data_IF_037054235408
#
_entry.id   IF_037054235408
#
_cell.length_a   1.000
_cell.length_b   1.000
_cell.length_c   1.000
_cell.angle_alpha   90.00
_cell.angle_beta   90.00
_cell.angle_gamma   90.00
#
_symmetry.space_group_name_H-M   'P 1'
#
loop_
_entity.id
_entity.type
_entity.pdbx_description
1 polymer ?
#
# COMPACT_ATOMS: atom_id res chain seq x y z
N UNK A 1 -20.54 29.67 -32.75
CA UNK A 1 -19.20 29.23 -32.51
C UNK A 1 -18.13 28.74 -31.22
N UNK A 2 -18.88 27.47 -30.93
CA UNK A 2 -17.69 26.36 -31.58
C UNK A 2 -16.84 25.68 -30.51
N UNK A 3 -17.19 24.51 -29.72
CA UNK A 3 -16.65 24.04 -29.00
C UNK A 3 -15.02 24.13 -29.23
N UNK A 4 -14.75 24.56 -28.01
CA UNK A 4 -12.69 24.29 -27.81
C UNK A 4 -12.58 23.93 -26.40
N UNK A 5 -12.73 22.41 -26.27
CA UNK A 5 -11.94 21.85 -25.18
C UNK A 5 -11.78 22.13 -23.29
N UNK A 6 -12.21 21.65 -22.96
CA UNK A 6 -12.45 21.64 -21.42
C UNK A 6 -10.89 21.29 -20.99
N UNK A 7 -9.69 21.79 -21.09
CA UNK A 7 -8.53 21.40 -20.60
C UNK A 7 -8.50 21.08 -18.92
N UNK A 8 -9.57 20.79 -18.39
CA UNK A 8 -9.52 20.08 -17.31
C UNK A 8 -8.99 18.47 -17.48
N UNK A 9 -8.19 18.41 -16.96
CA UNK A 9 -8.48 16.61 -16.42
C UNK A 9 -9.37 15.62 -16.47
N UNK A 10 -9.86 14.42 -17.47
CA UNK A 10 -11.23 13.96 -17.73
C UNK A 10 -10.87 13.04 -16.22
N UNK A 11 -12.20 13.34 -15.35
CA UNK A 11 -12.89 12.70 -14.48
C UNK A 11 -12.63 11.26 -15.20
N UNK A 12 -12.20 10.00 -14.55
CA UNK A 12 -12.55 9.00 -14.96
C UNK A 12 -14.05 8.61 -14.27
N UNK A 13 -15.20 7.78 -14.56
CA UNK A 13 -16.29 7.52 -14.34
C UNK A 13 -16.33 6.50 -12.98
N UNK A 14 -16.90 6.45 -11.87
CA UNK A 14 -17.15 5.62 -11.06
C UNK A 14 -17.13 4.34 -11.47
N UNK A 15 -16.51 3.93 -10.68
CA UNK A 15 -16.30 1.76 -11.00
C UNK A 15 -17.40 1.65 -9.93
N UNK A 16 -19.00 0.76 -10.35
CA UNK A 16 -19.68 0.00 -9.72
C UNK A 16 -18.84 -0.29 -8.49
N UNK A 17 -19.73 -0.35 -7.17
CA UNK A 17 -19.53 -1.22 -6.26
C UNK A 17 -19.40 -2.38 -6.18
N UNK A 18 -18.64 -3.17 -6.53
CA UNK A 18 -19.31 -5.08 -6.95
C UNK A 18 -20.02 -5.25 -5.28
N UNK A 19 -21.07 -5.74 -5.50
CA UNK A 19 -22.32 -6.12 -4.57
C UNK A 19 -21.25 -7.25 -3.70
N UNK A 20 -21.74 -7.02 -3.01
CA UNK A 20 -21.24 -8.28 -1.84
C UNK A 20 -21.95 -9.29 -1.65
N UNK A 21 -22.10 -10.64 -2.09
CA UNK A 21 -23.40 -11.35 -2.27
C UNK A 21 -23.63 -11.15 -0.57
N UNK A 22 -25.23 -11.24 -0.55
CA UNK A 22 -25.90 -11.20 0.67
C UNK A 22 -25.70 -12.73 1.35
N UNK A 23 -25.12 -13.11 2.22
CA UNK A 23 -25.79 -14.44 3.01
C UNK A 23 -26.91 -13.99 3.87
N UNK A 24 -28.52 -14.19 3.67
CA UNK A 24 -29.50 -14.12 4.41
C UNK A 24 -29.06 -14.76 5.45
N UNK A 25 -29.29 -14.22 6.89
CA UNK A 25 -29.27 -15.01 8.38
C UNK A 25 -30.90 -13.85 8.84
N UNK A 26 -32.18 -14.75 8.46
CA UNK A 26 -32.89 -13.76 9.35
C UNK A 26 -32.46 -14.20 11.12
N UNK A 27 -33.16 -13.47 12.12
CA UNK A 27 -33.65 -13.75 13.28
C UNK A 27 -34.09 -12.02 14.30
N UNK A 28 -35.40 -12.43 14.23
CA UNK A 28 -35.59 -11.13 14.79
C UNK A 28 -35.90 -11.40 16.16
N UNK A 29 -35.48 -10.30 16.79
CA UNK A 29 -36.96 -9.43 17.82
C UNK A 29 -36.84 -8.33 18.20
N UNK A 30 -37.94 -8.20 19.00
CA UNK A 30 -38.94 -6.62 19.39
C UNK A 30 -37.85 -6.28 20.20
N UNK A 31 -37.66 -4.98 20.55
CA UNK A 31 -37.63 -3.77 21.72
C UNK A 31 -38.37 -2.85 21.53
N UNK A 32 -39.01 -2.13 22.10
CA UNK A 32 -39.28 -0.91 22.16
C UNK A 32 -38.95 0.46 22.60
N UNK A 33 -39.12 1.34 22.20
CA UNK A 33 -39.08 2.73 22.33
C UNK A 33 -38.91 3.13 24.27
N UNK A 34 -38.34 3.97 24.42
CA UNK A 34 -38.40 5.27 25.44
C UNK A 34 -37.58 6.66 25.14
N UNK A 35 -38.17 7.80 25.01
CA UNK A 35 -38.01 9.49 25.15
C UNK A 35 -37.06 9.70 26.05
N UNK A 36 -36.20 10.23 25.77
CA UNK A 36 -36.18 11.81 26.76
C UNK A 36 -35.58 12.89 25.84
N UNK A 37 -35.69 14.19 25.87
CA UNK A 37 -36.21 15.41 25.82
C UNK A 37 -34.46 16.10 26.36
N UNK A 38 -34.05 17.15 25.39
CA UNK A 38 -33.32 18.31 25.26
C UNK A 38 -33.79 19.91 26.74
N UNK A 39 -32.91 19.64 26.91
CA UNK A 39 -33.19 21.02 28.11
C UNK A 39 -31.31 21.72 28.62
N UNK A 40 -31.39 22.98 28.71
CA UNK A 40 -29.81 23.46 28.77
C UNK A 40 -29.53 24.65 30.10
N UNK A 41 -28.55 25.06 29.91
CA UNK A 41 -28.03 25.99 31.02
C UNK A 41 -26.54 25.55 31.90
N UNK A 42 -25.62 26.45 31.80
CA UNK A 42 -25.06 27.41 31.52
C UNK A 42 -23.88 28.13 32.25
N UNK A 43 -22.59 28.68 31.74
CA UNK A 43 -22.02 29.46 32.44
C UNK A 43 -20.45 28.69 33.19
N UNK A 44 -19.13 29.06 33.25
CA UNK A 44 -19.03 30.40 33.69
C UNK A 44 -17.28 30.35 33.39
N UNK A 45 -16.59 31.49 33.10
CA UNK A 45 -15.36 31.88 32.97
C UNK A 45 -14.88 33.06 34.01
N UNK A 46 -13.95 33.14 34.89
CA UNK A 46 -13.05 34.16 35.06
C UNK A 46 -11.70 32.96 35.53
N UNK A 47 -10.53 33.07 35.43
CA UNK A 47 -9.91 34.55 34.98
C UNK A 47 -8.67 34.67 36.38
N UNK A 48 -7.31 34.99 35.92
CA UNK A 48 -6.35 35.79 36.54
C UNK A 48 -5.31 35.10 37.22
N UNK A 49 -4.03 35.18 36.88
CA UNK A 49 -2.97 35.97 37.00
C UNK A 49 -2.39 35.86 38.13
N UNK A 50 -0.83 35.85 38.66
CA UNK A 50 -0.16 36.47 37.60
C UNK A 50 1.76 35.96 38.20
N UNK A 51 2.50 36.23 37.00
CA UNK A 51 4.50 36.64 37.00
C UNK A 51 5.04 35.94 38.52
N UNK A 52 5.97 35.68 37.79
CA UNK A 52 7.56 35.38 37.97
C UNK A 52 8.33 36.99 38.63
N UNK A 53 9.15 36.38 39.13
CA UNK A 53 10.59 37.04 39.33
C UNK A 53 11.82 35.86 39.99
N UNK A 54 13.02 35.86 39.47
CA UNK A 54 14.43 35.44 39.62
C UNK A 54 15.10 35.92 40.92
N UNK A 55 15.80 35.92 41.62
CA UNK A 55 17.45 35.26 40.51
C UNK A 55 18.43 34.45 41.83
N UNK A 56 19.53 34.12 40.81
CA UNK A 56 20.84 33.90 41.88
C UNK A 56 21.63 32.69 42.46
N UNK A 57 22.58 32.28 42.08
CA UNK A 57 23.97 31.48 42.48
C UNK A 57 23.85 31.24 44.06
N UNK A 58 24.87 29.97 44.42
CA UNK A 58 25.51 29.68 45.63
C UNK A 58 26.27 28.46 45.77
N UNK A 59 27.06 27.79 45.53
CA UNK A 59 28.09 26.33 45.83
C UNK A 59 27.57 25.16 46.26
N UNK A 60 28.34 24.18 46.44
CA UNK A 60 28.80 23.53 47.09
C UNK A 60 28.28 22.26 48.30
N UNK A 61 28.26 20.85 47.83
CA UNK A 61 28.53 20.09 48.98
C UNK A 61 28.11 18.64 48.47
N UNK A 62 29.59 17.95 48.35
CA UNK A 62 29.49 16.58 47.90
C UNK A 62 28.86 15.45 48.82
N UNK A 63 28.60 14.41 48.38
CA UNK A 63 27.71 13.52 48.73
C UNK A 63 27.84 11.98 47.80
N UNK A 64 28.20 11.53 48.32
CA UNK A 64 28.30 9.91 47.37
C UNK A 64 26.77 9.05 48.24
N UNK A 65 26.61 8.00 47.03
CA UNK A 65 26.36 6.99 46.92
C UNK A 65 25.73 6.00 46.15
N UNK A 66 25.51 4.87 45.72
CA UNK A 66 25.97 3.60 44.62
C UNK A 66 24.94 2.99 44.02
N UNK A 67 25.28 2.92 42.77
CA UNK A 67 24.55 2.16 41.65
C UNK A 67 23.58 0.91 42.05
N UNK A 68 22.29 0.41 41.71
CA UNK A 68 21.64 -0.80 42.16
C UNK A 68 21.66 -1.81 40.54
N UNK A 69 22.14 -2.46 40.82
CA UNK A 69 22.47 -3.31 39.86
C UNK A 69 22.95 -5.30 40.10
N UNK A 70 21.69 -5.48 41.01
CA UNK A 70 22.38 -6.59 42.19
C UNK A 70 20.98 -7.45 41.89
N UNK A 71 20.20 -6.97 40.89
CA UNK A 71 18.65 -7.67 40.89
C UNK A 71 18.20 -8.62 39.64
N UNK A 72 19.06 -8.45 38.42
CA UNK A 72 18.51 -9.39 37.31
C UNK A 72 19.94 -10.35 36.97
N UNK A 73 20.80 -10.71 37.93
CA UNK A 73 21.54 -11.90 37.28
C UNK A 73 20.94 -13.24 38.31
N UNK A 74 20.22 -13.23 39.08
CA UNK A 74 19.75 -14.29 39.76
C UNK A 74 18.73 -15.19 38.84
N UNK A 75 17.88 -14.22 38.15
CA UNK A 75 17.03 -15.06 36.96
C UNK A 75 17.17 -15.63 35.96
N UNK A 76 18.13 -15.24 35.39
CA UNK A 76 19.36 -15.77 34.26
C UNK A 76 19.80 -16.92 34.67
N UNK A 77 20.69 -17.11 35.81
CA UNK A 77 21.08 -18.42 36.54
C UNK A 77 20.30 -19.75 36.51
N UNK A 78 18.53 -19.16 37.12
CA UNK A 78 17.72 -20.37 37.14
C UNK A 78 16.82 -20.71 35.73
N UNK A 79 17.05 -20.38 34.97
CA UNK A 79 16.41 -20.85 33.55
C UNK A 79 17.69 -22.02 32.89
N UNK A 80 19.20 -21.48 32.75
CA UNK A 80 20.09 -22.01 32.35
C UNK A 80 20.26 -23.80 33.10
N UNK A 81 19.60 -24.06 34.56
CA UNK A 81 19.20 -24.69 35.30
C UNK A 81 18.14 -26.03 34.90
N UNK A 82 17.39 -25.21 34.19
CA UNK A 82 16.12 -26.11 33.86
C UNK A 82 16.28 -26.41 32.26
N UNK A 83 16.93 -26.14 31.36
CA UNK A 83 17.56 -26.12 29.87
C UNK A 83 18.80 -27.31 30.01
N UNK A 84 19.12 -27.45 30.79
CA UNK A 84 20.18 -28.56 31.30
C UNK A 84 20.00 -30.25 31.47
N UNK A 85 18.99 -30.07 32.59
CA UNK A 85 17.90 -31.06 32.57
C UNK A 85 16.93 -31.63 31.84
N UNK A 86 16.69 -31.11 30.61
CA UNK A 86 15.75 -31.07 29.89
C UNK A 86 16.46 -32.09 28.44
N UNK A 87 17.65 -31.57 28.52
CA UNK A 87 18.22 -32.20 26.94
C UNK A 87 18.89 -33.54 27.93
N UNK A 88 18.91 -34.48 28.73
CA UNK A 88 19.37 -35.56 29.43
C UNK A 88 18.33 -36.69 28.79
N UNK A 89 16.88 -36.57 28.73
CA UNK A 89 15.80 -37.11 29.04
C UNK A 89 15.29 -37.71 27.38
N UNK A 90 16.57 -37.61 26.31
CA UNK A 90 15.64 -38.42 25.13
C UNK A 90 16.99 -39.22 24.43
N UNK A 91 17.05 -40.02 24.90
CA UNK A 91 18.21 -40.88 24.29
C UNK A 91 17.83 -42.43 24.26
N UNK A 92 16.97 -42.90 24.86
CA UNK A 92 16.94 -44.87 24.41
C UNK A 92 15.70 -45.27 23.55
N UNK A 93 16.38 -46.60 23.18
CA UNK A 93 14.92 -47.07 22.06
C UNK A 93 14.78 -46.56 20.46
N UNK A 94 15.14 -47.08 19.70
CA UNK A 94 15.09 -48.72 19.50
C UNK A 94 16.04 -48.61 17.70
N UNK A 95 16.99 -49.45 17.56
CA UNK A 95 17.45 -50.39 15.81
C UNK A 95 16.79 -51.32 15.48
N UNK A 96 16.49 -51.57 14.23
CA UNK A 96 17.15 -52.47 13.16
C UNK A 96 15.64 -52.64 11.80
N UNK A 97 16.82 -52.81 10.73
CA UNK A 97 16.68 -53.70 9.34
C UNK A 97 15.34 -53.22 9.00
N UNK A 98 15.28 -53.13 7.32
CA UNK A 98 16.28 -53.52 6.18
C UNK A 98 15.10 -54.34 5.27
N UNK A 99 15.09 -54.18 4.02
CA UNK A 99 14.61 -54.55 2.50
C UNK A 99 13.30 -55.59 2.53
N UNK A 100 12.40 -54.36 1.60
CA UNK A 100 11.98 -55.68 0.11
C UNK A 100 13.10 -56.54 -0.59
N UNK A 101 13.02 -57.18 -1.76
CA UNK A 101 11.27 -56.93 -2.65
C UNK A 101 10.72 -58.39 -3.09
N UNK A 102 9.90 -58.36 -3.79
CA UNK A 102 9.48 -59.02 -5.06
C UNK A 102 7.77 -58.80 -5.83
N UNK A 103 6.92 -59.29 -6.55
CA UNK A 103 7.47 -58.85 -8.00
C UNK A 103 5.83 -60.04 -8.79
N UNK A 104 5.61 -59.48 -9.47
CA UNK A 104 4.47 -60.57 -10.32
C UNK A 104 3.08 -61.17 -10.39
N UNK A 105 2.12 -60.45 -10.61
CA UNK A 105 1.74 -61.14 -11.66
C UNK A 105 0.72 -60.14 -12.75
N UNK A 106 0.39 -60.05 -13.98
CA UNK A 106 -0.34 -59.95 -14.88
C UNK A 106 -1.14 -61.44 -15.36
N UNK A 107 -2.70 -61.43 -15.62
CA UNK A 107 -3.01 -62.13 -16.62
C UNK A 107 -4.12 -61.69 -17.15
N UNK A 108 -4.30 -61.87 -18.36
CA UNK A 108 -5.61 -62.06 -19.83
C UNK A 108 -6.67 -62.40 -19.52
N UNK A 109 -7.80 -62.60 -20.97
CA UNK A 109 -8.43 -63.29 -20.82
C UNK A 109 -10.04 -62.87 -20.63
N UNK A 110 -11.40 -62.59 -21.85
CA UNK A 110 -11.27 -62.50 -22.68
C UNK A 110 -12.62 -61.41 -23.47
N UNK A 111 -12.52 -60.93 -24.53
CA UNK A 111 -13.59 -61.45 -25.66
C UNK A 111 -14.91 -60.68 -25.68
N UNK A 112 -15.27 -59.94 -26.62
CA UNK A 112 -16.36 -59.31 -26.97
C UNK A 112 -17.53 -60.40 -27.55
N UNK A 113 -18.88 -59.47 -28.06
CA UNK A 113 -18.82 -58.83 -29.34
C UNK A 113 -19.92 -58.19 -29.52
N UNK A 114 -20.03 -57.16 -30.79
CA UNK A 114 -20.86 -56.60 -31.90
C UNK A 114 -22.01 -56.13 -31.08
N UNK A 115 -22.70 -54.69 -31.56
CA UNK A 115 -22.05 -54.34 -32.96
C UNK A 115 -22.88 -52.86 -33.14
N UNK A 116 -22.95 -51.49 -33.07
CA UNK A 116 -23.46 -50.92 -34.21
C UNK A 116 -22.56 -49.29 -35.11
N UNK A 117 -22.24 -49.33 -36.09
CA UNK A 117 -21.60 -48.29 -36.62
C UNK A 117 -22.27 -46.76 -36.42
N UNK A 118 -21.84 -45.48 -35.98
CA UNK A 118 -22.11 -44.22 -36.52
C UNK A 118 -20.90 -43.35 -36.53
N UNK A 119 -20.07 -43.78 -38.09
CA UNK A 119 -18.87 -42.81 -37.68
C UNK A 119 -19.63 -41.43 -38.70
N UNK A 120 -18.80 -40.05 -37.88
CA UNK A 120 -18.52 -38.96 -38.81
C UNK A 120 -17.73 -38.37 -37.81
N UNK A 121 -16.43 -38.23 -38.40
CA UNK A 121 -15.88 -36.61 -38.07
C UNK A 121 -15.46 -36.80 -36.51
N UNK A 122 -13.99 -37.35 -35.64
CA UNK A 122 -13.24 -36.55 -35.26
C UNK A 122 -12.25 -36.12 -36.18
N UNK A 123 -12.37 -34.73 -35.62
CA UNK A 123 -11.45 -33.73 -35.07
C UNK A 123 -10.39 -34.50 -34.28
N UNK A 124 -9.27 -34.70 -34.67
CA UNK A 124 -8.44 -34.69 -33.57
C UNK A 124 -8.02 -33.36 -33.28
N UNK A 125 -8.33 -33.51 -31.51
CA UNK A 125 -8.06 -31.88 -30.93
C UNK A 125 -6.44 -32.33 -30.33
N UNK A 126 -5.67 -31.85 -31.80
CA UNK A 126 -4.29 -31.70 -30.95
C UNK A 126 -4.46 -30.81 -29.71
N UNK A 127 -3.85 -31.11 -28.69
CA UNK A 127 -3.86 -30.13 -27.31
C UNK A 127 -3.05 -28.94 -27.83
N UNK A 128 -4.11 -27.54 -28.01
CA UNK A 128 -3.17 -26.76 -27.64
C UNK A 128 -1.82 -26.64 -26.81
N UNK A 129 -0.60 -26.92 -27.49
CA UNK A 129 0.83 -26.54 -26.32
C UNK A 129 0.17 -25.65 -25.22
N UNK A 130 -0.07 -25.68 -24.44
CA UNK A 130 -0.60 -24.80 -23.27
C UNK A 130 1.26 -24.12 -23.16
N UNK A 131 1.29 -23.19 -23.54
CA UNK A 131 2.36 -22.06 -23.86
C UNK A 131 2.30 -21.70 -22.01
N UNK A 132 3.85 -22.20 -21.47
CA UNK A 132 3.43 -21.96 -20.10
C UNK A 132 3.95 -20.30 -19.75
N UNK A 133 2.93 -19.72 -19.99
CA UNK A 133 2.88 -17.92 -19.84
C UNK A 133 3.19 -18.17 -18.02
N UNK A 134 4.83 -18.28 -18.01
CA UNK A 134 5.07 -18.30 -16.56
C UNK A 134 4.62 -16.57 -16.44
N UNK A 135 4.22 -16.42 -15.06
CA UNK A 135 3.41 -15.39 -14.46
C UNK A 135 5.38 -14.37 -14.31
N UNK A 136 5.00 -12.81 -14.39
CA UNK A 136 6.58 -12.58 -14.46
C UNK A 136 6.64 -12.30 -12.99
N UNK A 137 7.95 -12.53 -12.65
CA UNK A 137 8.66 -12.63 -11.41
C UNK A 137 8.28 -11.32 -10.69
N UNK A 138 7.98 -11.55 -9.44
CA UNK A 138 7.29 -10.36 -8.86
C UNK A 138 8.70 -9.57 -7.97
N UNK A 139 8.21 -8.22 -8.11
CA UNK A 139 9.46 -7.53 -7.63
C UNK A 139 8.74 -6.27 -6.41
N UNK A 140 9.73 -6.49 -5.44
CA UNK A 140 9.37 -5.74 -4.34
C UNK A 140 10.14 -4.47 -3.72
N UNK A 141 9.36 -3.31 -3.24
CA UNK A 141 9.72 -2.64 -2.59
C UNK A 141 9.24 -3.32 -0.97
N UNK A 142 10.38 -2.55 -0.29
CA UNK A 142 9.95 -2.62 1.78
C UNK A 142 9.82 -1.06 1.82
N UNK A 143 8.65 -1.37 2.75
CA UNK A 143 8.35 0.22 3.25
C UNK A 143 8.04 -0.41 5.41
N UNK A 144 8.79 0.62 6.12
CA UNK A 144 8.26 -0.01 7.38
C UNK A 144 8.21 -1.47 7.85
N UNK A 145 9.11 -2.10 7.39
CA UNK A 145 9.38 -3.47 7.92
C UNK A 145 10.43 -4.01 8.80
N UNK A 146 9.83 -4.62 10.01
CA UNK A 146 10.78 -5.27 11.14
C UNK A 146 11.60 -5.85 10.44
N UNK A 147 13.19 -6.56 10.52
CA UNK A 147 14.02 -7.32 10.03
C UNK A 147 13.75 -7.73 8.26
N UNK A 148 13.88 -5.95 7.93
CA UNK A 148 14.18 -6.08 6.28
C UNK A 148 15.11 -7.14 5.28
N UNK A 149 16.07 -7.51 6.09
CA UNK A 149 17.29 -8.17 5.72
C UNK A 149 17.04 -9.90 5.48
N UNK A 150 15.93 -9.94 6.56
CA UNK A 150 15.14 -11.19 6.91
C UNK A 150 14.34 -11.54 5.44
N UNK A 151 13.31 -10.74 5.32
CA UNK A 151 12.19 -10.57 4.32
C UNK A 151 12.85 -10.33 3.27
N UNK A 152 13.80 -9.95 2.81
CA UNK A 152 14.76 -9.73 1.17
C UNK A 152 15.33 -11.08 1.06
N UNK A 153 15.53 -12.00 2.16
CA UNK A 153 16.42 -13.20 2.30
C UNK A 153 15.26 -13.75 1.43
N UNK A 154 14.02 -14.03 2.15
CA UNK A 154 13.00 -14.63 2.08
C UNK A 154 12.51 -14.41 0.36
N UNK A 155 11.98 -13.31 -0.29
CA UNK A 155 11.94 -12.89 -1.49
C UNK A 155 12.86 -13.37 -2.12
N UNK A 156 14.12 -13.41 -2.12
CA UNK A 156 15.05 -14.18 -3.02
C UNK A 156 15.12 -15.45 -2.96
N UNK A 157 15.06 -16.10 -1.86
CA UNK A 157 14.93 -17.48 -1.91
C UNK A 157 13.38 -17.86 -3.15
N UNK A 158 12.38 -17.40 -2.62
CA UNK A 158 11.07 -17.52 -3.17
C UNK A 158 11.39 -17.03 -5.21
N UNK A 159 12.32 -17.04 -5.43
CA UNK A 159 12.82 -16.63 -6.78
C UNK A 159 11.82 -14.87 -7.04
N UNK A 160 11.79 -14.32 -6.34
CA UNK A 160 11.55 -12.59 -6.37
C UNK A 160 12.39 -11.93 -6.42
N UNK A 161 12.32 -10.30 -6.33
CA UNK A 161 13.54 -9.14 -6.70
C UNK A 161 13.22 -8.58 -5.73
N UNK A 162 14.36 -7.58 -5.21
CA UNK A 162 13.39 -6.68 -3.92
C UNK A 162 14.51 -5.24 -4.66
N UNK A 163 14.04 -4.31 -4.51
CA UNK A 163 13.87 -2.71 -5.13
C UNK A 163 15.23 -2.64 -3.67
N UNK A 164 16.61 -3.11 -3.80
CA UNK A 164 17.50 -1.78 -2.85
C UNK A 164 17.93 -1.04 -3.87
N UNK A 165 18.02 0.37 -3.02
CA UNK A 165 18.80 1.25 -3.14
C UNK A 165 20.39 0.75 -3.81
N UNK A 166 21.38 -0.08 -3.96
CA UNK A 166 22.49 -0.87 -3.20
C UNK A 166 21.98 -1.80 -4.83
N UNK A 167 21.63 -1.84 -5.39
CA UNK A 167 21.37 -3.00 -7.09
C UNK A 167 20.64 -1.98 -7.90
N UNK A 168 20.83 -0.83 -7.61
CA UNK A 168 20.64 0.08 -8.85
C UNK A 168 21.94 0.53 -9.54
N UNK A 169 22.55 -0.60 -9.98
CA UNK A 169 23.55 -0.28 -11.47
C UNK A 169 22.92 0.70 -12.84
N UNK A 170 22.88 2.02 -12.94
CA UNK A 170 22.22 3.35 -13.62
C UNK A 170 20.52 3.04 -13.36
N UNK A 171 20.21 4.83 -13.22
CA UNK A 171 19.22 5.35 -13.25
C UNK A 171 17.79 4.57 -12.03
N UNK A 172 18.10 4.69 -10.86
CA UNK A 172 17.88 4.67 -9.45
C UNK A 172 15.83 5.13 -9.63
N UNK A 173 15.52 5.89 -10.70
CA UNK A 173 14.16 5.97 -10.80
C UNK A 173 13.20 5.33 -11.75
N UNK A 174 14.00 4.12 -12.52
CA UNK A 174 13.56 3.67 -13.53
C UNK A 174 13.71 1.91 -13.06
N UNK A 175 13.98 1.69 -11.75
CA UNK A 175 13.60 0.50 -11.09
C UNK A 175 12.49 0.35 -10.02
N UNK A 176 12.28 1.29 -9.27
CA UNK A 176 11.21 1.40 -8.36
C UNK A 176 9.69 2.07 -8.85
N UNK A 177 10.08 2.31 -10.32
CA UNK A 177 8.56 1.85 -11.39
C UNK A 177 8.55 0.06 -12.01
N UNK A 178 9.26 -0.42 -12.00
CA UNK A 178 9.16 -1.55 -12.22
C UNK A 178 8.60 -2.73 -11.08
N UNK A 179 8.97 -2.13 -9.52
CA UNK A 179 8.17 -3.08 -8.78
C UNK A 179 6.79 -3.34 -8.72
N UNK A 180 6.41 -4.44 -8.79
CA UNK A 180 5.08 -4.85 -8.86
C UNK A 180 4.34 -5.04 -7.50
N UNK A 181 5.21 -4.95 -6.31
CA UNK A 181 4.65 -5.11 -4.88
C UNK A 181 5.38 -4.35 -4.08
N UNK A 182 4.53 -3.68 -2.83
CA UNK A 182 4.67 -2.76 -1.48
C UNK A 182 4.87 -3.53 -0.47
N UNK A 183 5.60 -4.53 0.31
CA UNK A 183 5.33 -4.79 1.50
C UNK A 183 5.64 -3.89 2.51
N UNK A 184 4.49 -3.62 3.42
CA UNK A 184 4.31 -3.05 5.11
C UNK A 184 3.37 -3.12 5.89
N UNK A 185 4.10 -3.13 7.07
CA UNK A 185 3.41 -3.41 8.33
C UNK A 185 2.15 -2.98 8.19
N UNK A 186 2.05 -1.74 7.72
CA UNK A 186 0.52 -0.72 7.80
C UNK A 186 0.71 0.43 6.98
N UNK A 187 -0.14 0.13 5.96
CA UNK A 187 -0.22 1.32 4.94
C UNK A 187 0.15 2.51 6.05
N UNK A 188 1.19 3.26 5.41
CA UNK A 188 1.29 4.92 6.01
C UNK A 188 1.41 5.96 4.93
N UNK A 189 0.83 7.14 5.20
CA UNK A 189 1.21 7.95 4.33
C UNK A 189 2.48 8.57 3.81
N UNK A 190 3.59 7.74 3.10
CA UNK A 190 4.59 8.06 2.71
C UNK A 190 4.40 7.79 0.70
N UNK A 191 6.10 8.43 0.73
CA UNK A 191 6.11 8.64 -0.77
C UNK A 191 5.95 7.04 -1.68
N UNK A 192 6.66 5.46 -0.70
CA UNK A 192 6.33 4.51 -1.27
C UNK A 192 5.16 3.80 -1.27
N UNK A 193 3.83 4.03 -0.50
CA UNK A 193 2.58 4.04 -0.11
C UNK A 193 1.71 4.67 -1.44
N UNK A 194 1.71 6.18 -1.56
CA UNK A 194 1.67 6.57 -2.35
C UNK A 194 1.95 6.77 -4.06
N UNK A 195 2.84 6.31 -4.41
CA UNK A 195 3.43 5.91 -5.64
C UNK A 195 2.90 4.66 -5.95
N UNK A 196 2.58 3.67 -4.84
CA UNK A 196 2.46 1.86 -5.05
C UNK A 196 0.96 2.28 -5.59
N UNK A 197 0.06 2.54 -4.57
CA UNK A 197 -1.64 3.62 -5.08
C UNK A 197 -1.43 4.11 -6.29
N UNK A 198 -0.56 4.88 -6.77
CA UNK A 198 -0.70 5.69 -8.04
C UNK A 198 -0.71 4.97 -9.32
N UNK A 199 0.49 3.62 -9.01
CA UNK A 199 0.87 2.79 -10.02
C UNK A 199 -0.01 1.75 -9.98
N UNK A 200 -1.03 1.17 -9.16
CA UNK A 200 -1.54 0.09 -8.81
C UNK A 200 -0.89 -0.94 -8.59
N UNK A 201 0.05 -1.14 -7.67
CA UNK A 201 0.34 -2.37 -7.30
C UNK A 201 0.03 -2.76 -5.81
N UNK A 202 0.38 -3.92 -5.74
CA UNK A 202 0.27 -4.72 -4.57
C UNK A 202 0.47 -4.00 -3.39
N UNK A 203 -0.21 -4.40 -2.17
CA UNK A 203 0.46 -3.04 -0.96
C UNK A 203 0.13 -4.59 -0.31
N UNK A 204 1.04 -5.43 0.47
CA UNK A 204 0.95 -6.26 1.27
C UNK A 204 1.04 -6.11 2.55
N UNK A 205 0.44 -7.28 3.50
CA UNK A 205 1.10 -7.40 4.87
C UNK A 205 1.92 -8.10 5.17
N UNK A 206 3.23 -8.64 5.58
CA UNK A 206 3.95 -9.03 5.96
C UNK A 206 4.05 -10.37 5.69
N UNK A 207 3.08 -11.75 6.67
CA UNK A 207 2.41 -12.50 6.87
C UNK A 207 2.29 -13.57 5.03
N UNK A 208 2.32 -11.93 4.19
CA UNK A 208 2.02 -13.30 2.98
C UNK A 208 3.67 -13.67 2.78
N UNK A 209 4.88 -12.85 3.09
CA UNK A 209 6.22 -13.65 2.71
C UNK A 209 6.31 -14.82 3.53
N UNK A 210 5.74 -14.78 5.12
CA UNK A 210 6.03 -15.22 5.39
C UNK A 210 5.63 -16.69 5.23
N UNK A 211 4.20 -16.96 5.07
CA UNK A 211 3.29 -18.20 4.69
C UNK A 211 3.45 -18.47 2.91
N UNK A 212 3.94 -17.48 2.43
CA UNK A 212 4.44 -17.85 1.20
C UNK A 212 6.28 -18.32 0.67
N UNK A 213 6.87 -18.40 2.18
CA UNK A 213 8.11 -18.63 2.79
C UNK A 213 7.73 -20.37 2.97
N UNK A 214 6.67 -20.65 3.98
CA UNK A 214 6.52 -21.76 4.29
C UNK A 214 5.98 -23.06 3.17
N UNK A 215 5.61 -22.46 2.07
CA UNK A 215 4.65 -23.30 1.18
C UNK A 215 5.63 -23.25 0.03
N UNK A 216 6.47 -22.30 0.47
CA UNK A 216 7.41 -22.46 -0.88
C UNK A 216 7.35 -22.08 -2.55
N UNK A 217 6.47 -21.14 -2.49
CA UNK A 217 6.03 -20.35 -3.85
C UNK A 217 5.54 -19.25 -3.24
N UNK A 218 5.62 -17.58 -4.14
CA UNK A 218 4.52 -16.84 -3.77
C UNK A 218 3.21 -17.27 -4.06
N UNK A 219 2.16 -17.10 -2.86
CA UNK A 219 1.00 -17.13 -2.50
C UNK A 219 0.13 -15.68 -3.10
N UNK A 220 -1.38 -16.36 -3.48
CA UNK A 220 -2.31 -15.55 -3.72
C UNK A 220 -2.54 -14.14 -3.11
N UNK A 221 -1.85 -13.31 -3.76
CA UNK A 221 -1.82 -11.87 -3.32
C UNK A 221 -3.23 -11.15 -2.54
N UNK A 222 -4.31 -11.56 -3.16
CA UNK A 222 -5.65 -10.82 -2.70
C UNK A 222 -6.11 -11.28 -1.07
N UNK A 223 -5.31 -12.75 -0.76
CA UNK A 223 -5.69 -12.90 0.56
C UNK A 223 -4.61 -11.95 1.92
N UNK A 224 -3.69 -11.48 1.41
CA UNK A 224 -2.95 -10.87 2.08
C UNK A 224 -3.02 -8.92 1.55
N UNK A 225 -3.85 -8.52 0.94
CA UNK A 225 -3.93 -7.17 0.28
C UNK A 225 -4.38 -5.89 1.26
N UNK A 226 -3.84 -5.16 1.64
CA UNK A 226 -4.54 -4.18 2.54
C UNK A 226 -6.02 -3.38 1.51
N UNK A 227 -7.14 -3.41 2.61
CA UNK A 227 -8.04 -2.63 1.91
C UNK A 227 -8.54 -4.25 1.33
N UNK A 228 -8.24 -5.06 0.83
CA UNK A 228 -9.08 -5.93 0.00
C UNK A 228 -10.15 -6.42 1.38
N UNK A 229 -11.38 -6.76 0.56
CA UNK A 229 -12.64 -7.07 1.36
C UNK A 229 -12.01 -9.13 1.73
N UNK A 230 -11.27 -9.71 1.01
CA UNK A 230 -10.70 -11.08 1.22
C UNK A 230 -9.86 -11.04 2.32
N UNK A 231 -9.08 -10.06 2.29
CA UNK A 231 -8.22 -9.82 3.66
C UNK A 231 -9.14 -9.22 4.89
N UNK A 232 -10.41 -9.85 4.97
CA UNK A 232 -11.00 -9.11 6.21
C UNK A 232 -10.19 -9.13 7.65
N UNK A 233 -9.45 -9.76 7.62
CA UNK A 233 -8.60 -10.34 9.24
C UNK A 233 -8.03 -8.68 8.94
N UNK A 234 -7.27 -8.59 8.10
CA UNK A 234 -6.49 -7.07 7.94
C UNK A 234 -7.57 -5.82 8.39
N UNK A 235 -8.88 -5.48 7.94
CA UNK A 235 -9.28 -4.41 8.94
C UNK A 235 -9.65 -4.22 9.80
N UNK A 236 -9.65 -5.63 10.94
CA UNK A 236 -9.59 -5.74 11.99
C UNK A 236 -8.27 -4.65 12.48
N UNK A 237 -6.81 -4.78 11.81
CA UNK A 237 -5.84 -4.40 12.36
C UNK A 237 -6.00 -2.81 12.17
N UNK A 238 -6.77 -2.16 11.51
CA UNK A 238 -6.90 -0.71 11.25
C UNK A 238 -7.70 -0.18 11.87
N UNK A 239 -7.69 1.23 12.77
CA UNK A 239 -8.44 1.62 13.73
C UNK A 239 -9.49 2.47 12.38
N UNK A 240 -11.06 2.47 13.23
CA UNK A 240 -12.22 2.89 11.78
C UNK A 240 -11.63 4.56 12.06
N UNK A 241 -12.35 4.82 10.66
CA UNK A 241 -11.96 6.51 10.52
C UNK A 241 -10.37 6.81 10.06
N UNK A 242 -9.47 6.41 10.62
CA UNK A 242 -8.18 6.23 10.26
C UNK A 242 -7.36 6.41 9.01
N UNK A 243 -6.17 7.62 9.03
CA UNK A 243 -5.67 7.69 7.39
C UNK A 243 -5.02 6.13 7.00
N UNK A 244 -4.77 5.65 7.97
CA UNK A 244 -4.30 3.74 7.82
C UNK A 244 -5.71 3.16 7.17
N UNK A 245 -6.56 3.43 7.51
CA UNK A 245 -7.98 2.77 6.94
C UNK A 245 -8.00 3.18 5.32
N UNK A 246 -8.36 4.37 5.58
CA UNK A 246 -8.62 5.22 4.40
C UNK A 246 -7.45 5.16 2.80
N UNK A 247 -5.73 4.81 3.70
CA UNK A 247 -4.71 4.42 2.42
C UNK A 247 -4.87 3.00 2.09
N UNK A 248 -5.08 1.88 3.00
CA UNK A 248 -5.73 0.58 2.60
C UNK A 248 -6.62 0.32 1.63
N UNK A 249 -7.68 1.35 1.42
CA UNK A 249 -8.64 1.36 0.93
C UNK A 249 -8.72 1.75 -0.63
N UNK A 250 -7.75 2.46 -0.37
CA UNK A 250 -7.04 3.74 -1.88
C UNK A 250 -6.15 2.43 -2.66
N UNK A 251 -5.50 1.42 -1.45
CA UNK A 251 -4.84 0.66 -2.54
C UNK A 251 -5.24 -0.09 -3.18
N UNK A 252 -6.43 -0.76 -2.61
CA UNK A 252 -7.36 -1.95 -3.10
C UNK A 252 -8.17 -1.28 -4.14
N UNK A 253 -8.49 -0.24 -3.92
CA UNK A 253 -9.43 0.58 -4.91
C UNK A 253 -8.56 0.82 -6.45
N UNK A 254 -7.97 1.77 -6.19
CA UNK A 254 -6.59 1.92 -7.66
C UNK A 254 -6.08 0.58 -7.73
N UNK A 255 -5.64 -0.52 -7.23
CA UNK A 255 -5.12 -1.62 -8.22
C UNK A 255 -6.44 -2.26 -8.92
N UNK A 256 -7.54 -2.28 -8.34
CA UNK A 256 -8.70 -3.16 -9.13
C UNK A 256 -8.97 -2.23 -10.21
N UNK A 257 -8.94 -0.41 -10.09
CA UNK A 257 -9.54 0.37 -11.16
C UNK A 257 -8.39 0.28 -12.39
N UNK A 258 -7.20 0.47 -12.02
CA UNK A 258 -6.10 -0.07 -12.73
C UNK A 258 -6.22 -1.39 -13.66
N UNK A 259 -6.04 -1.91 -12.94
CA UNK A 259 -6.06 -3.70 -13.35
C UNK A 259 -7.49 -3.83 -15.02
N UNK A 260 -8.28 -3.22 -14.13
CA UNK A 260 -9.78 -3.03 -15.21
C UNK A 260 -9.45 -2.19 -16.13
N UNK A 261 -9.28 -0.97 -16.29
CA UNK A 261 -9.00 0.24 -16.93
C UNK A 261 -7.57 0.48 -18.07
N UNK A 262 -6.74 -0.43 -17.66
CA UNK A 262 -5.35 -0.44 -17.64
C UNK A 262 -4.86 1.05 -17.52
N UNK A 263 -5.28 2.24 -16.74
CA UNK A 263 -4.74 3.47 -16.92
C UNK A 263 -4.49 3.37 -15.89
N UNK A 264 -3.24 4.01 -15.13
CA UNK A 264 -3.17 4.73 -13.79
C UNK A 264 -4.07 5.54 -13.05
N UNK A 265 -3.04 6.52 -12.01
CA UNK A 265 -4.05 7.14 -11.63
C UNK A 265 -3.53 9.11 -12.20
N UNK A 266 -2.83 8.92 -12.40
CA UNK A 266 -2.80 10.15 -13.45
C UNK A 266 -2.17 10.29 -14.98
N UNK A 267 -2.90 9.01 -15.71
CA UNK A 267 -3.48 8.85 -16.75
C UNK A 267 -3.11 9.87 -18.02
N UNK A 268 -2.16 10.66 -18.21
CA UNK A 268 -2.23 11.64 -19.46
C UNK A 268 -2.22 13.16 -18.83
N UNK A 269 -1.61 13.11 -17.27
CA UNK A 269 -2.02 14.30 -16.46
C UNK A 269 -0.72 15.15 -16.82
N UNK A 270 -0.55 16.32 -17.31
CA UNK A 270 0.52 17.34 -17.73
C UNK A 270 0.72 18.17 -16.42
N UNK A 271 1.72 18.05 -15.52
CA UNK A 271 1.79 18.29 -14.56
C UNK A 271 2.71 19.69 -14.24
N UNK A 272 2.87 20.52 -14.02
CA UNK A 272 3.84 21.77 -13.60
C UNK A 272 4.03 21.30 -12.21
N UNK A 273 5.12 21.25 -11.09
CA UNK A 273 5.23 21.23 -9.67
C UNK A 273 6.02 22.49 -9.33
N UNK A 274 5.57 23.11 -8.82
CA UNK A 274 5.90 24.65 -8.20
C UNK A 274 6.01 24.29 -6.51
N UNK A 275 7.12 23.76 -5.65
CA UNK A 275 7.14 23.31 -4.12
C UNK A 275 8.56 23.72 -3.74
N UNK A 276 8.69 23.83 -2.44
CA UNK A 276 10.31 23.43 -2.27
C UNK A 276 11.07 22.00 -3.03
N UNK A 277 12.28 22.41 -3.34
CA UNK A 277 13.30 20.95 -4.06
C UNK A 277 12.50 19.62 -3.76
N UNK A 278 12.67 19.50 -2.38
CA UNK A 278 12.59 18.40 -1.84
C UNK A 278 11.07 17.82 -2.23
N UNK A 279 10.00 18.31 -2.23
CA UNK A 279 8.81 18.26 -2.30
C UNK A 279 8.71 18.05 -3.81
N UNK A 280 9.21 19.10 -4.65
CA UNK A 280 9.03 19.30 -5.75
C UNK A 280 9.65 17.66 -6.56
N UNK A 281 10.74 16.91 -6.13
CA UNK A 281 11.14 15.63 -6.32
C UNK A 281 10.23 14.17 -5.79
N UNK A 282 9.54 14.72 -5.15
CA UNK A 282 9.20 13.57 -4.28
C UNK A 282 7.27 13.80 -5.15
N UNK A 283 6.86 14.77 -5.38
CA UNK A 283 5.47 14.91 -6.21
C UNK A 283 5.85 14.43 -7.84
N UNK A 284 6.95 14.58 -8.54
CA UNK A 284 7.55 13.77 -9.26
C UNK A 284 7.12 12.73 -9.50
N UNK A 285 8.17 12.10 -8.49
CA UNK A 285 8.20 10.66 -8.61
C UNK A 285 6.41 10.20 -8.35
N UNK A 286 6.10 10.61 -7.59
CA UNK A 286 4.20 10.02 -7.65
C UNK A 286 3.87 9.96 -9.13
N UNK A 287 3.81 11.30 -9.56
CA UNK A 287 2.89 11.61 -10.88
C UNK A 287 3.44 10.74 -11.71
N UNK A 288 4.77 10.51 -12.12
CA UNK A 288 5.50 9.73 -13.09
C UNK A 288 5.14 8.19 -12.97
N UNK A 289 5.25 7.50 -11.33
CA UNK A 289 4.95 6.20 -10.86
C UNK A 289 3.43 6.00 -11.00
N UNK A 290 2.34 7.17 -11.48
CA UNK A 290 0.96 7.10 -11.84
C UNK A 290 0.55 7.51 -12.79
N UNK A 291 1.57 7.11 -13.68
CA UNK A 291 2.01 7.50 -15.60
C UNK A 291 0.80 9.02 -16.24
N UNK A 292 1.03 9.76 -15.35
CA UNK A 292 1.51 11.46 -15.38
C UNK A 292 2.85 11.60 -16.04
N UNK A 293 2.61 12.79 -16.53
CA UNK A 293 4.21 13.58 -17.71
C UNK A 293 4.25 15.54 -15.88
N UNK A 294 5.57 15.40 -16.18
CA UNK A 294 5.60 16.25 -15.56
C UNK A 294 6.75 17.29 -16.26
N UNK A 295 6.12 18.57 -16.38
CA UNK A 295 6.34 19.65 -17.39
C UNK A 295 7.78 19.92 -16.71
N UNK A 296 8.21 20.44 -17.98
CA UNK A 296 10.03 21.17 -17.19
C UNK A 296 9.98 22.22 -17.54
N UNK A 297 8.90 23.08 -16.73
CA UNK A 297 8.88 24.62 -16.90
C UNK A 297 8.67 25.25 -15.57
N UNK A 298 9.56 26.50 -15.46
CA UNK A 298 9.97 27.21 -14.33
C UNK A 298 9.31 28.49 -14.27
N UNK A 299 9.08 28.93 -12.76
CA UNK A 299 8.19 30.38 -12.97
C UNK A 299 9.27 31.71 -14.05
N UNK A 300 8.90 32.50 -14.36
CA UNK A 300 6.86 32.62 -14.23
C UNK A 300 6.29 31.89 -14.83
N UNK A 301 5.89 30.96 -15.87
CA UNK A 301 5.01 30.18 -16.65
C UNK A 301 4.57 31.25 -17.97
N UNK A 302 4.88 32.01 -18.18
CA UNK A 302 4.97 32.64 -19.40
C UNK A 302 4.17 31.82 -20.24
N UNK A 303 4.62 30.94 -20.83
CA UNK A 303 3.97 29.85 -21.75
C UNK A 303 3.57 28.60 -20.91
N UNK A 304 2.38 28.21 -20.26
CA UNK A 304 2.10 26.36 -19.36
C UNK A 304 2.53 25.80 -20.52
N UNK A 305 2.29 25.65 -21.82
CA UNK A 305 2.16 24.96 -23.05
C UNK A 305 0.66 24.13 -22.86
N UNK A 306 1.04 22.55 -22.65
CA UNK A 306 -0.40 21.64 -22.38
C UNK A 306 -0.65 21.04 -20.91
N UNK A 307 0.11 22.03 -20.26
CA UNK A 307 -0.13 21.85 -18.75
C UNK A 307 -1.68 21.74 -18.64
N UNK A 308 -1.89 20.60 -17.81
CA UNK A 308 -3.27 20.18 -17.73
C UNK A 308 -3.83 20.30 -16.16
N UNK A 309 -2.20 20.90 -15.06
CA UNK A 309 -2.11 21.57 -13.41
C UNK A 309 -1.40 21.81 -13.70
N UNK A 310 -0.96 23.08 -12.27
CA UNK A 310 -0.20 23.39 -11.71
C UNK A 310 -0.35 22.94 -10.08
N UNK A 311 0.43 22.13 -9.32
CA UNK A 311 0.86 22.11 -8.34
C UNK A 311 1.24 22.62 -7.53
N UNK A 312 0.98 23.49 -7.03
CA UNK A 312 1.52 24.77 -6.16
C UNK A 312 1.52 24.92 -4.64
N UNK A 313 3.13 25.27 -4.07
CA UNK A 313 2.54 26.13 -2.83
C UNK A 313 3.43 26.94 -3.17
N UNK A 314 2.60 27.97 -2.61
CA UNK A 314 3.11 29.50 -3.09
C UNK A 314 4.09 30.14 -1.95
N UNK A 315 3.80 29.55 -1.40
CA UNK A 315 4.81 30.39 0.22
C UNK A 315 6.16 29.36 0.34
N UNK A 316 6.20 28.22 -0.69
CA UNK A 316 7.19 27.34 -0.97
C UNK A 316 8.50 27.91 -1.86
N UNK A 317 7.88 28.67 -2.76
CA UNK A 317 8.15 29.26 -4.19
C UNK A 317 9.34 30.53 -3.90
N UNK A 318 10.31 30.39 -4.60
CA UNK A 318 11.84 31.09 -4.05
C UNK A 318 11.42 32.18 -5.40
N UNK A 319 10.62 32.07 -6.60
CA UNK A 319 11.28 32.88 -7.74
C UNK A 319 9.03 33.30 -7.76
N UNK A 320 8.83 34.44 -8.55
CA UNK A 320 7.40 35.00 -8.47
C UNK A 320 7.30 34.29 -9.97
N UNK A 321 5.38 33.64 -9.51
CA UNK A 321 4.57 32.99 -10.19
C UNK A 321 4.03 33.42 -10.68
N UNK A 322 3.67 33.93 -12.13
CA UNK A 322 2.63 34.76 -12.78
C UNK A 322 1.88 34.07 -13.18
N UNK A 323 0.98 34.50 -11.77
CA UNK A 323 -0.72 33.33 -11.58
C UNK A 323 -1.53 34.00 -13.06
N UNK A 324 -1.65 35.01 -13.18
CA UNK A 324 -2.43 35.48 -14.07
C UNK A 324 -2.35 35.09 -15.50
N UNK A 325 -1.18 34.66 -16.13
CA UNK A 325 -1.32 33.69 -17.05
C UNK A 325 -1.58 32.40 -16.82
N UNK A 326 -1.32 31.92 -15.88
CA UNK A 326 -2.02 30.27 -15.26
C UNK A 326 -3.53 29.98 -15.29
N UNK A 327 -4.30 31.54 -15.41
CA UNK A 327 -5.46 31.89 -14.78
C UNK A 327 -6.13 32.01 -16.49
N UNK A 328 -5.59 32.71 -17.17
CA UNK A 328 -6.08 32.84 -18.76
C UNK A 328 -6.15 31.78 -19.36
N UNK A 329 -4.50 30.92 -19.45
CA UNK A 329 -4.81 29.86 -20.05
C UNK A 329 -5.40 28.50 -19.03
N UNK A 330 -6.46 28.88 -18.34
CA UNK A 330 -7.08 27.94 -17.42
C UNK A 330 -6.25 26.98 -16.88
N UNK A 331 -5.19 26.96 -16.50
CA UNK A 331 -4.25 25.85 -15.79
C UNK A 331 -4.46 26.43 -14.51
N UNK A 332 -5.55 25.36 -13.93
CA UNK A 332 -5.55 25.13 -12.22
C UNK A 332 -4.34 24.88 -11.35
N UNK A 333 -4.82 25.75 -10.26
CA UNK A 333 -3.31 26.08 -9.67
C UNK A 333 -3.86 25.52 -7.88
N UNK A 334 -3.28 24.08 -7.84
CA UNK A 334 -3.62 23.04 -6.51
C UNK A 334 -2.82 22.99 -5.71
N UNK A 335 -2.98 22.97 -4.43
CA UNK A 335 -1.99 22.80 -3.31
C UNK A 335 -2.39 21.32 -2.96
N UNK A 336 -1.51 20.38 -2.91
CA UNK A 336 -1.77 18.85 -1.87
C UNK A 336 -2.62 18.02 -2.87
N UNK A 337 -2.85 18.58 -4.29
CA UNK A 337 -3.91 17.67 -4.71
C UNK A 337 -3.92 16.09 -5.30
N UNK A 338 -2.58 15.81 -5.27
CA UNK A 338 -1.91 14.50 -5.69
C UNK A 338 -2.62 13.53 -4.59
N UNK A 339 -1.99 14.31 -3.19
CA UNK A 339 -2.48 12.59 -1.94
C UNK A 339 -3.75 12.19 -2.03
N UNK A 340 -4.73 13.84 -2.19
CA UNK A 340 -5.87 13.61 -1.99
C UNK A 340 -6.99 13.19 -3.08
N UNK A 341 -6.40 12.99 -4.14
CA UNK A 341 -6.95 12.38 -5.17
C UNK A 341 -6.77 11.12 -5.36
N UNK A 342 -5.41 10.61 -4.51
CA UNK A 342 -5.37 9.14 -4.86
C UNK A 342 -6.38 8.42 -2.88
N UNK A 343 -5.89 9.32 -2.20
CA UNK A 343 -6.93 8.75 -1.05
C UNK A 343 -8.12 8.59 -0.94
N UNK A 344 -8.94 9.53 -0.80
CA UNK A 344 -10.22 10.68 -0.63
C UNK A 344 -10.87 9.18 -1.47
N UNK A 345 -12.07 9.05 -1.80
CA UNK A 345 -13.50 8.43 -2.16
C UNK A 345 -14.89 9.41 -1.33
N UNK A 346 -15.14 10.13 -2.86
CA UNK A 346 -14.66 10.69 -4.53
C UNK A 346 -13.91 11.19 -4.12
N UNK A 347 -12.44 10.93 -5.35
CA UNK A 347 -11.73 11.21 -5.27
C UNK A 347 -12.13 13.55 -5.54
N UNK A 348 -11.70 14.36 -4.75
CA UNK A 348 -11.44 15.86 -4.93
C UNK A 348 -11.93 16.21 -6.45
N UNK A 349 -12.76 17.00 -6.60
CA UNK A 349 -12.75 17.57 -7.99
C UNK A 349 -11.52 19.32 -7.82
N UNK A 350 -10.55 18.85 -9.00
CA UNK A 350 -9.55 20.15 -9.18
C UNK A 350 -9.83 21.16 -8.86
N UNK A 351 -11.25 21.87 -9.49
CA UNK A 351 -11.59 23.56 -8.95
C UNK A 351 -12.21 23.77 -7.43
N UNK A 352 -12.32 22.27 -6.75
CA UNK A 352 -12.55 22.36 -5.35
C UNK A 352 -11.59 22.74 -4.66
N UNK A 353 -10.08 22.36 -5.29
CA UNK A 353 -8.95 22.64 -4.79
C UNK A 353 -7.64 23.66 -4.94
N UNK A 354 -8.78 24.49 -5.75
CA UNK A 354 -8.12 25.79 -6.27
C UNK A 354 -7.72 26.37 -5.18
N UNK A 355 -5.97 27.29 -5.00
CA UNK A 355 -5.79 28.24 -4.21
C UNK A 355 -6.44 29.69 -4.09
N UNK A 356 -6.50 30.21 -3.25
CA UNK A 356 -7.21 31.35 -2.94
C UNK A 356 -6.72 32.45 -3.81
N UNK A 357 -5.65 32.71 -3.77
CA UNK A 357 -4.87 33.43 -4.77
C UNK A 357 -5.16 33.21 -6.36
N UNK A 358 -5.40 32.18 -6.40
CA UNK A 358 -6.08 31.73 -7.60
C UNK A 358 -7.20 32.47 -8.55
N UNK A 359 -8.14 31.94 -7.34
CA UNK A 359 -9.80 32.32 -7.62
C UNK A 359 -10.01 33.44 -7.63
N UNK A 360 -9.35 34.39 -6.99
CA UNK A 360 -8.56 35.96 -6.55
C UNK A 360 -8.80 36.62 -8.13
N UNK A 361 -8.32 35.40 -8.64
CA UNK A 361 -8.13 36.04 -10.30
C UNK A 361 -8.60 35.60 -11.76
N UNK A 362 -10.08 34.99 -10.95
CA UNK A 362 -11.03 34.40 -12.47
C UNK A 362 -12.00 34.99 -12.56
#
# INVERSE_FOLDING_TARGET
>A
MAELIHRCWPKFPHVPYMRSFHTNNQDGSQIEDLDDQAGPSGADCRSLNNSSVDPNQGEKARTSTPSPAAGMNTQLQELHQILDSASKASKESDTNSLSTPRSHSARNIARAPESLDLCTDLVEWVDPVISNQQKPTPVFLLTSIDNQEQCEEMIRSLGGIVCSPQISVSNSVSFEQNATHLLCQQPSRNEKVLTSIAAGKWVLEKLYLEDSKREGHFLNEEDYEWGNPKASYLQKLLKPGSLNEQLAKAVYRWRCKIQITGKKAFHGMKAIICSSKEKAELYKRIVIAGGGEVLNISPPFSEPGCATVCILELAKVQHRVDLQTLVDKKVPCVPLYLNNYLISDPPPDVMDCLIPEYRALQ
#
